data_IF_371599321585
#
_entry.id   IF_371599321585
#
_cell.length_a   1.000
_cell.length_b   1.000
_cell.length_c   1.000
_cell.angle_alpha   90.00
_cell.angle_beta   90.00
_cell.angle_gamma   90.00
#
_symmetry.space_group_name_H-M   'P 1'
#
loop_
_entity.id
_entity.type
_entity.pdbx_description
1 polymer ?
#
# COMPACT_ATOMS: atom_id res chain seq x y z
N UNK A 1 20.89 -13.96 -10.12
CA UNK A 1 21.22 -13.14 -11.40
C UNK A 1 21.42 -14.07 -12.23
N UNK A 2 20.82 -15.52 -12.50
CA UNK A 2 20.45 -17.01 -13.19
C UNK A 2 19.49 -17.60 -13.17
N UNK A 3 18.15 -17.20 -13.10
CA UNK A 3 17.02 -17.51 -13.22
C UNK A 3 16.05 -16.58 -13.69
N UNK A 4 16.33 -15.27 -13.99
CA UNK A 4 15.20 -14.54 -14.52
C UNK A 4 15.08 -14.17 -15.68
N UNK A 5 16.05 -14.60 -16.45
CA UNK A 5 15.66 -14.53 -17.72
C UNK A 5 15.12 -16.05 -18.56
N UNK A 6 16.04 -17.14 -17.76
CA UNK A 6 15.38 -18.50 -18.68
C UNK A 6 13.91 -18.87 -18.27
N UNK A 7 13.57 -19.21 -17.07
CA UNK A 7 11.88 -19.30 -16.58
C UNK A 7 10.65 -18.51 -17.70
N UNK A 8 10.89 -17.42 -18.04
CA UNK A 8 9.87 -16.86 -18.51
C UNK A 8 10.01 -17.33 -20.45
N UNK A 9 10.97 -17.69 -21.02
CA UNK A 9 11.00 -18.22 -21.87
C UNK A 9 10.25 -19.88 -21.86
N UNK A 10 10.69 -20.74 -20.93
CA UNK A 10 9.91 -21.79 -21.10
C UNK A 10 8.54 -21.76 -20.46
N UNK A 11 7.82 -21.14 -20.16
CA UNK A 11 6.92 -20.68 -19.49
C UNK A 11 6.10 -19.91 -20.89
N UNK A 12 6.14 -19.55 -21.75
CA UNK A 12 5.65 -19.37 -23.40
C UNK A 12 5.46 -20.62 -23.89
N UNK A 13 6.46 -21.93 -23.77
CA UNK A 13 6.34 -22.64 -24.44
C UNK A 13 5.10 -24.01 -23.86
N UNK A 14 4.62 -24.44 -24.50
CA UNK A 14 3.23 -25.86 -23.84
C UNK A 14 3.41 -26.50 -22.70
N UNK A 15 4.38 -26.67 -23.05
CA UNK A 15 5.34 -28.08 -21.87
C UNK A 15 5.55 -26.88 -20.76
N UNK A 16 6.28 -25.46 -20.57
CA UNK A 16 6.11 -25.37 -19.23
C UNK A 16 5.54 -24.72 -18.95
N UNK A 17 4.02 -24.20 -19.39
CA UNK A 17 2.67 -24.46 -18.36
C UNK A 17 2.25 -25.40 -17.74
N UNK A 18 2.47 -26.70 -18.52
CA UNK A 18 2.11 -27.87 -17.55
C UNK A 18 2.90 -28.22 -16.24
N UNK A 19 4.27 -27.83 -16.57
CA UNK A 19 5.22 -28.16 -15.49
C UNK A 19 5.13 -27.01 -14.42
N UNK A 20 4.67 -26.37 -14.73
CA UNK A 20 4.38 -25.01 -13.14
C UNK A 20 2.97 -25.64 -13.09
N UNK A 21 1.69 -25.96 -13.82
CA UNK A 21 0.45 -26.08 -13.36
C UNK A 21 0.83 -27.72 -12.32
N UNK A 22 1.86 -28.63 -12.87
CA UNK A 22 2.18 -29.64 -11.61
C UNK A 22 3.05 -29.43 -10.64
N UNK A 23 4.00 -28.07 -10.61
CA UNK A 23 4.95 -28.08 -9.48
C UNK A 23 4.49 -26.40 -8.94
N UNK A 24 4.47 -25.63 -9.22
CA UNK A 24 3.54 -24.65 -9.28
C UNK A 24 2.49 -24.19 -7.74
N UNK A 25 1.54 -25.39 -7.22
CA UNK A 25 1.24 -25.38 -6.13
C UNK A 25 2.38 -25.88 -4.84
N UNK A 26 3.19 -26.70 -5.28
CA UNK A 26 4.78 -27.07 -4.39
C UNK A 26 5.51 -25.76 -3.86
N UNK A 27 5.65 -24.99 -5.16
CA UNK A 27 6.36 -23.85 -4.95
C UNK A 27 5.86 -22.89 -4.52
N UNK A 28 4.92 -22.74 -4.64
CA UNK A 28 3.79 -21.18 -3.79
C UNK A 28 3.83 -21.74 -2.20
N UNK A 29 3.52 -23.52 -1.61
CA UNK A 29 3.73 -23.75 -0.33
C UNK A 29 5.22 -23.46 0.42
N UNK A 30 5.96 -23.83 -0.42
CA UNK A 30 7.75 -23.41 -0.26
C UNK A 30 8.38 -22.28 0.14
N UNK A 31 7.79 -21.39 -0.54
CA UNK A 31 8.38 -20.01 -1.12
C UNK A 31 7.14 -19.13 -0.28
N UNK A 32 6.29 -19.33 0.32
CA UNK A 32 5.56 -17.96 1.50
C UNK A 32 5.24 -16.77 0.57
N UNK A 33 5.71 -17.01 -0.48
CA UNK A 33 6.01 -15.19 -1.23
C UNK A 33 4.57 -14.56 -1.66
N UNK A 34 3.41 -15.04 -1.99
CA UNK A 34 2.32 -14.81 -2.57
C UNK A 34 1.35 -15.25 -1.57
N UNK A 35 0.51 -14.26 -1.23
CA UNK A 35 -0.70 -14.21 -0.67
C UNK A 35 -1.82 -13.60 -1.37
N UNK A 36 -2.42 -14.83 -2.65
CA UNK A 36 -3.08 -15.01 -3.20
C UNK A 36 -4.04 -16.12 -3.13
N UNK A 37 -5.03 -15.99 -2.94
CA UNK A 37 -5.96 -17.25 -3.36
C UNK A 37 -5.99 -18.34 -4.28
N UNK A 38 -5.42 -19.65 -4.44
CA UNK A 38 -4.36 -20.37 -5.67
C UNK A 38 -5.91 -20.71 -6.49
N UNK A 39 -7.00 -20.36 -5.89
CA UNK A 39 -8.43 -20.61 -6.70
C UNK A 39 -8.51 -20.97 -8.14
N UNK A 40 -7.86 -19.92 -8.61
CA UNK A 40 -7.90 -19.59 -10.12
C UNK A 40 -6.60 -19.12 -10.33
N UNK A 41 -5.90 -19.89 -11.43
CA UNK A 41 -4.66 -20.11 -12.16
C UNK A 41 -4.22 -18.69 -12.89
N UNK A 42 -5.38 -17.91 -13.49
CA UNK A 42 -5.74 -16.64 -13.78
C UNK A 42 -5.11 -15.35 -13.01
N UNK A 43 -5.44 -15.48 -11.46
CA UNK A 43 -5.23 -14.64 -10.85
C UNK A 43 -3.95 -14.75 -10.03
N UNK A 44 -3.47 -15.85 -10.54
CA UNK A 44 -1.97 -16.14 -10.11
C UNK A 44 -1.42 -15.68 -11.25
N UNK A 45 -1.60 -15.77 -12.40
CA UNK A 45 -1.03 -15.04 -13.67
C UNK A 45 -0.45 -13.52 -13.51
N UNK A 46 -1.92 -13.05 -13.33
CA UNK A 46 -2.04 -11.53 -13.20
C UNK A 46 -1.47 -11.22 -11.96
N UNK A 47 -1.05 -11.47 -10.70
CA UNK A 47 -0.32 -11.55 -9.48
C UNK A 47 1.05 -11.14 -10.18
N UNK A 48 1.80 -12.69 -10.45
CA UNK A 48 2.97 -12.55 -11.08
C UNK A 48 3.19 -11.45 -11.91
N UNK A 49 2.86 -11.36 -13.01
CA UNK A 49 2.96 -10.28 -14.01
C UNK A 49 3.17 -8.59 -13.27
N UNK A 50 2.08 -8.42 -12.15
CA UNK A 50 2.01 -6.98 -11.83
C UNK A 50 2.87 -6.68 -10.91
N UNK A 51 3.44 -8.27 -9.90
CA UNK A 51 4.40 -7.92 -8.87
C UNK A 51 5.70 -8.08 -9.99
N UNK A 52 6.00 -8.83 -10.91
CA UNK A 52 6.90 -8.13 -11.96
C UNK A 52 7.83 -7.28 -12.34
N UNK A 53 6.33 -6.36 -13.10
CA UNK A 53 6.31 -4.79 -13.55
C UNK A 53 5.62 -3.93 -12.31
N UNK A 54 5.21 -4.26 -11.20
CA UNK A 54 5.10 -3.54 -10.03
C UNK A 54 6.94 -2.78 -9.24
N UNK A 55 8.02 -3.43 -9.76
CA UNK A 55 8.68 -3.42 -8.95
C UNK A 55 9.16 -3.12 -7.25
N UNK A 56 7.90 -4.29 -6.86
CA UNK A 56 8.16 -4.54 -5.64
C UNK A 56 9.27 -4.54 -4.55
N UNK A 57 9.77 -4.65 -5.12
CA UNK A 57 11.54 -4.67 -4.68
C UNK A 57 12.03 -3.25 -3.77
N UNK A 58 11.44 -1.97 -4.86
CA UNK A 58 11.86 -0.59 -4.36
C UNK A 58 11.24 0.32 -3.68
N UNK A 59 9.30 -0.89 -3.13
CA UNK A 59 8.13 -0.23 -2.63
C UNK A 59 9.12 0.47 -1.30
N UNK A 60 9.90 -0.73 -0.80
CA UNK A 60 10.73 -0.56 0.99
C UNK A 60 11.27 0.65 1.17
N UNK A 61 12.41 0.50 -0.09
CA UNK A 61 13.15 1.77 -0.15
C UNK A 61 12.60 3.08 -0.52
N UNK A 62 11.30 3.04 -1.26
CA UNK A 62 10.88 4.23 -1.47
C UNK A 62 10.03 5.08 -0.42
N UNK A 63 9.43 3.92 0.47
CA UNK A 63 9.08 4.59 1.23
C UNK A 63 9.62 4.62 2.81
N UNK A 64 10.95 4.18 2.53
CA UNK A 64 12.05 4.55 3.81
C UNK A 64 12.74 5.78 3.65
N UNK A 65 12.76 6.52 2.27
CA UNK A 65 13.06 8.01 1.72
C UNK A 65 12.11 8.30 1.95
N UNK A 66 10.56 8.34 1.46
CA UNK A 66 9.16 9.04 1.77
C UNK A 66 9.23 9.45 3.69
N UNK A 67 10.04 8.49 4.57
CA UNK A 67 9.97 8.31 6.18
C UNK A 67 11.08 9.59 6.38
N UNK A 68 12.33 9.17 5.72
CA UNK A 68 13.42 10.32 5.66
C UNK A 68 13.46 11.86 5.31
N UNK A 69 12.13 11.88 4.46
CA UNK A 69 12.16 13.33 3.86
C UNK A 69 11.07 13.87 4.49
N UNK A 70 11.02 14.00 5.61
CA UNK A 70 10.02 14.69 6.47
C UNK A 70 8.82 15.25 5.38
N UNK A 71 8.51 14.99 4.93
CA UNK A 71 7.07 15.43 4.25
C UNK A 71 6.07 14.72 4.97
N UNK A 72 5.37 15.71 4.70
CA UNK A 72 3.63 14.92 5.37
C UNK A 72 3.05 14.03 4.52
N UNK A 73 3.09 12.91 5.19
CA UNK A 73 1.98 11.95 4.07
C UNK A 73 1.00 11.58 4.72
N UNK A 74 -0.21 10.98 3.65
CA UNK A 74 -1.21 11.00 4.13
C UNK A 74 -1.40 9.15 3.55
N UNK A 75 -1.77 8.22 3.85
CA UNK A 75 -1.93 7.18 3.56
C UNK A 75 -3.54 7.02 3.46
N UNK A 76 -4.33 6.26 2.98
CA UNK A 76 -5.35 6.04 2.40
C UNK A 76 -5.92 4.45 2.31
N UNK A 77 -6.54 3.54 2.74
CA UNK A 77 -6.75 2.50 2.58
C UNK A 77 -8.38 2.21 3.10
N UNK A 78 -8.79 1.05 2.46
CA UNK A 78 -9.77 0.27 2.90
C UNK A 78 -9.56 -1.39 3.86
N UNK A 79 -9.88 -1.80 4.77
CA UNK A 79 -9.26 -3.01 5.25
C UNK A 79 -10.25 -4.50 4.15
N UNK A 80 -11.54 -4.29 3.69
CA UNK A 80 -12.30 -4.64 3.31
C UNK A 80 -11.86 -4.47 1.41
N UNK A 81 -10.56 -4.20 1.30
CA UNK A 81 -9.56 -3.69 -0.45
C UNK A 81 -9.51 -5.80 -0.85
N UNK A 82 -9.93 -5.81 -1.72
CA UNK A 82 -10.06 -7.59 -2.20
C UNK A 82 -8.93 -8.21 -3.08
N UNK A 83 -7.80 -6.79 -3.72
CA UNK A 83 -6.62 -6.52 -4.04
C UNK A 83 -5.41 -6.78 -3.46
N UNK A 84 -5.54 -6.33 -2.14
CA UNK A 84 -4.52 -6.24 -1.31
C UNK A 84 -5.33 -5.83 0.19
N UNK A 85 -4.60 -7.32 0.98
CA UNK A 85 -4.83 -7.35 2.10
C UNK A 85 -4.35 -6.04 3.15
N UNK A 86 -5.24 -5.86 4.24
CA UNK A 86 -5.56 -4.97 5.22
C UNK A 86 -3.65 -5.17 5.98
N UNK A 87 -3.22 -6.10 6.24
CA UNK A 87 -2.04 -6.19 7.16
C UNK A 87 -0.74 -5.72 5.94
N UNK A 88 -0.76 -5.51 4.84
CA UNK A 88 0.04 -5.16 3.83
C UNK A 88 0.13 -3.33 3.87
N UNK A 89 -1.28 -2.75 3.99
CA UNK A 89 -1.28 -1.39 4.02
C UNK A 89 -1.04 -1.01 5.69
N UNK A 90 -0.61 -2.29 6.81
CA UNK A 90 -0.17 -1.65 7.99
C UNK A 90 0.96 -1.49 8.16
N UNK A 91 1.99 -2.77 7.48
CA UNK A 91 2.94 -3.10 7.42
C UNK A 91 3.98 -1.51 6.61
N UNK A 92 3.01 -1.03 5.56
CA UNK A 92 3.68 0.24 4.55
C UNK A 92 3.26 1.10 5.65
N UNK A 93 2.13 1.38 6.38
CA UNK A 93 1.94 2.44 7.15
C UNK A 93 3.44 2.73 8.46
N UNK A 94 3.57 1.01 8.82
CA UNK A 94 4.72 1.20 10.30
C UNK A 94 6.10 1.66 9.21
N UNK A 95 6.20 1.11 7.89
CA UNK A 95 7.57 1.27 7.31
C UNK A 95 7.65 3.18 7.22
N UNK A 96 6.65 3.61 6.60
CA UNK A 96 6.12 5.30 6.70
C UNK A 96 6.56 5.98 8.18
N UNK A 97 6.17 5.48 9.44
CA UNK A 97 6.76 5.68 10.69
C UNK A 97 5.37 5.93 11.25
N UNK A 98 4.16 5.44 11.11
CA UNK A 98 2.97 5.56 11.40
C UNK A 98 2.94 4.73 12.85
N UNK A 99 2.45 5.29 13.61
CA UNK A 99 2.09 4.19 14.80
C UNK A 99 0.64 4.25 15.22
N UNK A 100 -0.02 3.97 16.10
CA UNK A 100 -1.29 3.55 16.34
C UNK A 100 -2.41 5.25 16.50
N UNK A 101 -1.84 5.86 17.18
CA UNK A 101 -1.75 7.20 17.47
C UNK A 101 -2.12 7.96 16.08
N UNK A 102 -1.42 8.16 14.68
CA UNK A 102 -1.34 8.38 13.69
C UNK A 102 -2.74 7.70 12.91
N UNK A 103 -3.69 6.72 13.40
CA UNK A 103 -4.50 6.13 12.31
C UNK A 103 -5.82 6.63 12.83
N UNK A 104 -6.36 7.09 11.82
CA UNK A 104 -7.86 7.26 12.14
C UNK A 104 -8.66 6.03 11.71
N UNK A 105 -9.87 5.67 12.19
CA UNK A 105 -10.77 4.61 11.82
C UNK A 105 -11.66 5.05 11.23
N UNK A 106 -12.36 4.56 10.44
CA UNK A 106 -13.77 4.80 10.18
C UNK A 106 -14.41 3.38 9.65
N UNK A 107 -15.90 3.21 10.22
CA UNK A 107 -16.78 2.34 10.65
C UNK A 107 -17.38 2.27 8.53
N UNK A 108 -18.39 0.84 8.81
CA UNK A 108 -18.74 0.73 7.52
C UNK A 108 -19.50 1.52 6.30
N UNK A 109 -19.90 2.84 7.29
CA UNK A 109 -20.82 3.78 7.02
C UNK A 109 -20.32 4.79 6.71
N UNK A 110 -18.92 5.12 6.90
CA UNK A 110 -17.98 6.14 6.92
C UNK A 110 -18.01 6.74 8.32
N UNK A 111 -18.68 6.15 9.20
CA UNK A 111 -18.42 7.21 10.66
C UNK A 111 -17.10 7.30 11.07
N UNK A 112 -16.49 8.07 12.01
CA UNK A 112 -15.43 8.17 12.77
C UNK A 112 -15.40 7.00 13.81
N UNK A 113 -14.82 6.15 13.88
CA UNK A 113 -14.54 4.98 15.19
C UNK A 113 -13.61 5.58 16.10
N UNK A 114 -12.33 5.83 15.53
CA UNK A 114 -11.21 6.31 16.12
C UNK A 114 -10.79 7.57 15.27
N UNK A 115 -10.07 8.70 15.88
CA UNK A 115 -9.41 9.55 15.71
C UNK A 115 -8.09 9.48 15.72
N UNK A 116 -7.48 10.48 15.62
CA UNK A 116 -6.38 10.73 15.36
C UNK A 116 -6.26 11.48 16.97
N UNK A 117 -4.85 10.79 17.43
CA UNK A 117 -4.36 11.30 19.03
C UNK A 117 -3.52 12.16 19.14
N UNK A 118 -2.35 12.50 17.87
CA UNK A 118 -1.53 13.47 17.70
C UNK A 118 -1.25 14.08 16.96
N UNK A 119 -0.90 15.20 16.46
CA UNK A 119 -1.21 15.76 15.26
C UNK A 119 0.71 15.48 14.42
N UNK A 120 0.72 14.80 13.38
CA UNK A 120 2.03 14.55 13.24
C UNK A 120 2.28 14.54 11.47
N UNK A 121 2.88 14.61 11.02
CA UNK A 121 3.52 14.54 9.37
C UNK A 121 2.79 13.27 8.82
N UNK A 122 2.99 12.09 9.47
CA UNK A 122 1.89 11.22 9.07
C UNK A 122 0.64 10.63 9.28
N UNK A 123 -0.34 11.16 8.54
CA UNK A 123 -1.30 10.65 8.84
C UNK A 123 -2.38 9.30 7.95
N UNK A 124 -2.81 8.43 8.69
CA UNK A 124 -3.28 7.23 8.31
C UNK A 124 -5.17 7.08 8.28
N UNK A 125 -5.34 7.08 7.17
CA UNK A 125 -7.15 6.69 6.96
C UNK A 125 -7.25 5.25 6.92
N UNK A 126 -7.85 4.49 8.02
CA UNK A 126 -8.87 3.71 7.41
C UNK A 126 -9.79 3.35 7.34
N UNK A 127 -10.60 2.50 5.99
CA UNK A 127 -12.11 1.88 5.84
C UNK A 127 -12.45 1.19 6.81
N UNK A 128 -13.19 0.19 7.37
CA UNK A 128 -13.13 -1.04 7.71
C UNK A 128 -13.88 -1.79 6.46
N UNK A 129 -14.84 -0.56 5.54
CA UNK A 129 -15.69 -1.40 4.32
C UNK A 129 -15.14 0.17 3.39
N UNK A 130 -14.99 -0.18 1.80
CA UNK A 130 -14.57 0.81 1.20
C UNK A 130 -14.22 0.16 -0.06
N UNK A 131 -13.63 -1.20 0.00
CA UNK A 131 -13.07 -1.47 -1.38
C UNK A 131 -11.81 -1.07 -1.88
N UNK A 132 -11.23 -1.21 -2.88
CA UNK A 132 -10.45 -0.81 -3.72
C UNK A 132 -10.08 0.89 -3.84
N UNK A 133 -11.33 1.26 -3.97
CA UNK A 133 -11.72 2.70 -4.56
C UNK A 133 -12.50 3.35 -3.19
N UNK A 134 -11.90 3.13 -2.48
CA UNK A 134 -12.81 3.81 -0.72
C UNK A 134 -12.61 5.42 -1.15
N UNK A 135 -11.40 5.69 -1.81
CA UNK A 135 -11.29 7.58 -1.75
C UNK A 135 -12.86 8.23 -2.55
N UNK A 136 -13.44 7.32 -3.82
CA UNK A 136 -14.70 7.91 -4.27
C UNK A 136 -15.42 7.54 -3.44
N UNK A 137 -16.39 6.70 -2.68
CA UNK A 137 -16.71 6.36 -2.06
C UNK A 137 -16.68 7.07 -0.98
N UNK A 138 -15.91 7.77 0.35
CA UNK A 138 -15.96 8.49 1.22
C UNK A 138 -14.95 9.44 0.78
N UNK A 139 -15.36 9.86 -0.50
CA UNK A 139 -14.88 11.38 -1.03
C UNK A 139 -14.96 12.05 -0.03
N UNK A 140 -15.40 12.78 0.89
CA UNK A 140 -15.76 13.61 1.77
C UNK A 140 -14.77 13.34 2.98
N UNK A 141 -14.68 12.55 3.50
CA UNK A 141 -13.72 12.33 4.52
C UNK A 141 -12.48 12.25 4.15
N UNK A 142 -11.87 11.55 2.63
CA UNK A 142 -11.03 11.67 1.67
C UNK A 142 -10.71 13.06 1.65
N UNK A 143 -11.02 13.88 1.50
CA UNK A 143 -11.31 15.52 0.61
C UNK A 143 -10.78 16.35 2.13
N UNK A 144 -11.48 16.10 3.30
CA UNK A 144 -11.23 16.54 4.37
C UNK A 144 -9.80 16.10 5.19
N UNK A 145 -9.33 15.00 4.64
CA UNK A 145 -7.67 14.94 5.19
C UNK A 145 -6.65 14.94 4.28
N UNK A 146 -7.28 15.39 2.80
CA UNK A 146 -6.29 15.79 2.06
C UNK A 146 -6.29 17.76 2.31
N UNK A 147 -7.28 18.30 2.31
CA UNK A 147 -7.28 19.51 2.78
C UNK A 147 -6.28 20.00 4.34
N UNK A 148 -6.29 18.83 5.38
CA UNK A 148 -5.81 19.45 6.30
C UNK A 148 -4.10 18.68 6.11
N UNK A 149 -3.37 18.04 5.43
CA UNK A 149 -2.23 17.89 4.79
C UNK A 149 -1.83 19.00 4.55
N UNK A 150 -2.56 19.69 3.47
CA UNK A 150 -2.34 20.59 2.64
C UNK A 150 -1.38 21.85 3.44
N UNK A 151 -2.62 22.17 4.63
CA UNK A 151 -2.66 23.11 5.59
C UNK A 151 -1.22 23.43 6.41
N UNK A 152 -1.06 21.90 6.73
CA UNK A 152 0.24 21.65 7.73
C UNK A 152 1.56 22.19 6.85
N UNK A 153 1.54 21.68 5.47
CA UNK A 153 2.54 22.46 4.15
C UNK A 153 2.53 23.98 4.28
N UNK A 154 1.34 24.44 3.80
CA UNK A 154 1.33 26.45 4.45
C UNK A 154 1.72 26.70 5.37
N UNK A 155 1.94 26.02 6.67
CA UNK A 155 2.41 26.63 7.83
C UNK A 155 3.73 26.62 8.14
N UNK A 156 4.37 25.41 7.57
CA UNK A 156 5.93 25.05 7.19
C UNK A 156 6.10 26.07 6.24
N UNK A 157 5.80 26.22 5.00
CA UNK A 157 6.23 27.61 4.42
C UNK A 157 6.30 28.92 5.23
N UNK A 158 4.83 29.17 5.70
CA UNK A 158 4.98 30.55 6.32
C UNK A 158 6.12 30.73 7.67
N UNK A 159 6.01 30.04 7.96
CA UNK A 159 7.50 29.80 9.26
C UNK A 159 8.83 29.89 8.63
N UNK A 160 9.02 29.53 8.03
CA UNK A 160 10.76 29.31 7.49
C UNK A 160 10.68 30.53 6.81
N UNK A 161 9.58 31.54 5.93
CA UNK A 161 9.89 32.63 5.59
C UNK A 161 10.03 33.62 6.75
N UNK A 162 9.76 33.49 7.59
CA UNK A 162 9.99 34.55 9.17
C UNK A 162 11.00 34.60 10.15
N UNK A 163 12.11 32.94 9.57
CA UNK A 163 12.87 32.85 10.07
C UNK A 163 14.25 33.33 9.56
N UNK A 164 13.87 34.02 8.34
CA UNK A 164 15.27 34.03 7.00
C UNK A 164 15.14 35.86 7.49
N UNK A 165 14.75 36.54 8.38
CA UNK A 165 14.21 37.88 8.40
C UNK A 165 14.85 38.34 9.49
N UNK A 166 16.16 37.71 10.30
CA UNK A 166 16.40 38.52 11.28
C UNK A 166 17.86 38.11 11.23
#
# INVERSE_FOLDING_TARGET
VWYTEGGVKVYQNKWGRTLFQIFGTAFLNLTKTVTVKADNMNNVILSASTMRYSKFKQLEERLIKLKESNLPVLLVFSENDRLIEKEIFYEMATILGAKDENIAIYDENGSLEKDYTKDDTIKVVSFRSGGHYCFLKYTQVVNKACDQLLKTLDHEVNNEVICDTN
#
